data_IF_305268342024
#
_entry.id   IF_305268342024
#
_cell.length_a   1.000
_cell.length_b   1.000
_cell.length_c   1.000
_cell.angle_alpha   90.00
_cell.angle_beta   90.00
_cell.angle_gamma   90.00
#
_symmetry.space_group_name_H-M   'P 1'
#
loop_
_entity.id
_entity.type
_entity.pdbx_description
1 polymer ?
#
# COMPACT_ATOMS: atom_id res chain seq x y z
N UNK A 1 -20.58 50.65 33.00
CA UNK A 1 -20.88 49.87 31.71
C UNK A 1 -20.28 49.59 30.29
N UNK A 2 -19.09 48.34 30.41
CA UNK A 2 -19.35 47.27 30.38
C UNK A 2 -20.28 46.68 29.10
N UNK A 3 -19.92 45.87 28.30
CA UNK A 3 -20.95 45.33 27.20
C UNK A 3 -19.94 45.41 26.08
N UNK A 4 -19.49 44.21 25.43
CA UNK A 4 -18.78 42.99 25.11
C UNK A 4 -18.31 43.04 24.06
N UNK A 5 -16.71 42.32 23.82
CA UNK A 5 -16.26 41.73 22.98
C UNK A 5 -16.81 40.93 22.12
N UNK A 6 -16.96 40.40 20.97
CA UNK A 6 -17.06 39.46 20.55
C UNK A 6 -17.25 39.14 18.65
N UNK A 7 -15.78 39.14 18.02
CA UNK A 7 -15.82 38.05 17.25
C UNK A 7 -16.36 37.22 16.33
N UNK A 8 -16.20 37.83 15.32
CA UNK A 8 -16.41 38.04 14.09
C UNK A 8 -15.80 36.22 13.03
N UNK A 9 -15.92 35.33 13.62
CA UNK A 9 -15.80 33.64 13.18
C UNK A 9 -17.05 32.86 13.60
N UNK A 10 -18.53 33.08 12.72
CA UNK A 10 -18.71 32.49 11.91
C UNK A 10 -18.73 32.14 10.64
N UNK A 11 -18.26 31.00 10.29
CA UNK A 11 -18.43 30.51 8.91
C UNK A 11 -19.66 30.09 9.08
N UNK A 12 -20.46 30.04 8.28
CA UNK A 12 -21.64 29.60 8.10
C UNK A 12 -21.42 27.95 7.72
N UNK A 13 -21.51 27.18 8.38
CA UNK A 13 -22.00 26.30 8.29
C UNK A 13 -23.43 25.82 7.56
N UNK A 14 -23.64 25.69 6.66
CA UNK A 14 -24.75 25.58 6.16
C UNK A 14 -24.92 24.27 6.66
N UNK A 15 -26.01 23.72 7.70
CA UNK A 15 -26.20 22.64 8.36
C UNK A 15 -27.49 22.50 7.41
N UNK A 16 -27.16 22.07 5.92
CA UNK A 16 -28.34 21.21 5.45
C UNK A 16 -28.96 20.23 6.65
N UNK A 17 -30.26 20.32 7.40
CA UNK A 17 -30.82 19.12 7.80
C UNK A 17 -31.06 18.07 7.16
N UNK A 18 -30.09 16.90 7.35
CA UNK A 18 -30.18 15.49 6.74
C UNK A 18 -31.12 14.41 7.60
N UNK A 19 -31.45 13.50 6.30
CA UNK A 19 -32.30 12.49 6.96
C UNK A 19 -31.62 11.46 7.98
N UNK A 20 -32.10 11.51 8.89
CA UNK A 20 -32.11 10.78 10.09
C UNK A 20 -31.40 9.80 9.63
N UNK A 21 -30.48 8.79 10.38
CA UNK A 21 -29.52 7.31 9.72
C UNK A 21 -30.59 6.15 10.23
N UNK A 22 -31.31 6.34 11.16
CA UNK A 22 -32.34 5.26 10.93
C UNK A 22 -33.51 5.35 10.05
N UNK A 23 -34.07 6.50 9.07
CA UNK A 23 -34.73 6.03 7.89
C UNK A 23 -33.79 5.50 6.99
N UNK A 24 -32.45 5.68 6.41
CA UNK A 24 -31.85 5.36 5.93
C UNK A 24 -31.11 3.72 5.55
N UNK A 25 -31.13 3.48 7.04
CA UNK A 25 -30.67 2.18 7.33
C UNK A 25 -31.87 1.29 7.34
N UNK A 26 -33.13 1.91 7.07
CA UNK A 26 -34.11 0.88 7.01
C UNK A 26 -34.59 0.80 5.61
N UNK A 27 -34.55 1.72 4.98
CA UNK A 27 -34.34 1.84 3.17
C UNK A 27 -33.18 0.57 2.49
N UNK A 28 -32.15 0.77 3.37
CA UNK A 28 -30.79 -0.14 2.90
C UNK A 28 -31.60 -1.64 2.98
N UNK A 29 -32.11 -2.02 4.55
CA UNK A 29 -32.38 -3.26 4.58
C UNK A 29 -33.70 -3.56 3.53
N UNK A 30 -34.75 -2.63 3.07
CA UNK A 30 -35.73 -3.00 2.26
C UNK A 30 -35.01 -2.94 1.02
N UNK A 31 -34.76 -2.38 0.23
CA UNK A 31 -33.76 -2.64 -0.66
C UNK A 31 -32.98 -4.06 -1.03
N UNK A 32 -31.84 -4.05 0.11
CA UNK A 32 -31.25 -4.94 -0.35
C UNK A 32 -31.31 -6.09 0.86
N UNK A 33 -33.01 -7.01 1.12
CA UNK A 33 -32.59 -7.89 1.79
C UNK A 33 -31.90 -9.13 1.97
N UNK A 34 -31.65 -9.45 0.68
CA UNK A 34 -30.63 -10.56 0.51
C UNK A 34 -28.93 -10.17 0.72
N UNK A 35 -28.62 -9.03 0.80
CA UNK A 35 -27.37 -8.80 1.05
C UNK A 35 -26.90 -8.73 2.34
N UNK A 36 -27.66 -9.38 3.76
CA UNK A 36 -27.08 -9.83 4.60
C UNK A 36 -26.42 -9.62 5.41
N UNK A 37 -26.16 -7.97 4.96
CA UNK A 37 -25.25 -6.88 5.67
C UNK A 37 -25.00 -7.07 6.83
N UNK A 38 -23.53 -6.92 7.95
CA UNK A 38 -23.38 -6.92 8.97
C UNK A 38 -23.47 -5.69 9.44
N UNK A 39 -23.97 -5.54 11.03
CA UNK A 39 -24.19 -4.63 11.59
C UNK A 39 -23.54 -3.33 11.62
N UNK A 40 -22.07 -3.77 11.08
CA UNK A 40 -20.92 -2.37 11.16
C UNK A 40 -21.38 -2.18 9.67
N UNK A 41 -21.33 -2.72 8.90
CA UNK A 41 -21.50 -2.48 6.80
C UNK A 41 -22.81 -1.50 7.02
N UNK A 42 -23.54 -1.82 7.70
CA UNK A 42 -25.10 -1.13 7.58
C UNK A 42 -24.74 0.23 7.99
N UNK A 43 -23.93 0.37 9.46
CA UNK A 43 -23.60 1.61 10.63
C UNK A 43 -22.47 2.64 9.39
N UNK A 44 -21.82 2.33 8.83
CA UNK A 44 -20.84 2.44 7.73
C UNK A 44 -21.81 2.81 6.50
N UNK A 45 -22.22 2.23 6.04
CA UNK A 45 -23.47 3.02 4.89
C UNK A 45 -24.43 4.00 5.23
N UNK A 46 -24.81 4.06 6.47
CA UNK A 46 -25.70 4.84 6.76
C UNK A 46 -25.10 6.13 6.83
N UNK A 47 -24.35 5.92 7.68
CA UNK A 47 -23.00 7.73 8.40
C UNK A 47 -22.84 7.80 6.47
N UNK A 48 -21.97 7.49 5.72
CA UNK A 48 -21.95 8.30 4.20
C UNK A 48 -23.26 8.05 3.43
N UNK A 49 -24.27 8.04 3.69
CA UNK A 49 -25.39 8.26 3.08
C UNK A 49 -26.38 9.17 3.87
N UNK A 50 -26.19 9.37 5.66
CA UNK A 50 -27.29 10.26 5.53
C UNK A 50 -27.18 11.29 5.12
N UNK A 51 -26.03 12.47 5.26
CA UNK A 51 -25.59 13.37 4.75
C UNK A 51 -25.83 13.57 3.19
N UNK A 52 -26.22 12.64 2.47
CA UNK A 52 -26.52 13.38 1.46
C UNK A 52 -28.23 13.53 0.78
N UNK A 53 -29.18 13.10 1.33
CA UNK A 53 -30.50 13.51 0.92
C UNK A 53 -30.47 14.71 2.00
N UNK A 54 -31.67 15.89 1.55
CA UNK A 54 -32.53 16.72 2.82
C UNK A 54 -33.50 16.30 2.75
N UNK A 55 -33.51 16.61 4.96
CA UNK A 55 -34.80 16.12 5.80
C UNK A 55 -36.02 15.73 5.20
N UNK A 56 -36.09 16.56 4.32
CA UNK A 56 -37.17 16.39 3.40
C UNK A 56 -37.62 15.42 2.44
N UNK A 57 -36.17 15.16 2.02
CA UNK A 57 -36.26 13.90 0.97
C UNK A 57 -37.12 12.30 1.16
N UNK A 58 -38.11 12.77 0.08
CA UNK A 58 -38.82 11.17 -0.60
C UNK A 58 -38.33 9.98 -0.21
N UNK A 59 -38.76 8.94 -0.04
CA UNK A 59 -38.31 7.58 -0.13
C UNK A 59 -37.69 7.31 -1.91
N UNK A 60 -38.45 7.47 -2.53
CA UNK A 60 -37.92 7.41 -4.19
C UNK A 60 -36.42 7.78 -3.76
N UNK A 61 -36.04 9.44 -4.01
CA UNK A 61 -34.46 10.01 -3.62
C UNK A 61 -33.94 9.34 -2.81
N UNK A 62 -34.44 9.18 -1.47
CA UNK A 62 -33.24 7.96 -0.49
C UNK A 62 -32.92 7.02 -1.57
N UNK A 63 -34.27 6.33 -1.85
CA UNK A 63 -33.72 4.92 -2.35
C UNK A 63 -32.81 5.09 -4.22
N UNK A 64 -33.23 6.16 -4.61
CA UNK A 64 -32.09 6.46 -5.83
C UNK A 64 -30.42 6.73 -5.08
N UNK A 65 -30.51 7.54 -4.35
CA UNK A 65 -29.14 7.62 -3.91
C UNK A 65 -28.61 6.55 -3.25
N UNK A 66 -29.05 5.84 -2.83
CA UNK A 66 -29.13 4.45 -2.30
C UNK A 66 -28.26 3.03 -3.06
N UNK A 67 -28.98 3.29 -4.45
CA UNK A 67 -28.73 2.69 -5.52
C UNK A 67 -27.69 2.94 -5.68
N UNK A 68 -27.38 4.18 -6.41
CA UNK A 68 -26.20 5.09 -7.03
C UNK A 68 -24.82 4.57 -6.62
N UNK A 69 -25.05 4.50 -5.13
CA UNK A 69 -23.84 4.62 -3.96
C UNK A 69 -23.55 2.89 -4.32
N UNK A 70 -24.53 1.52 -4.60
CA UNK A 70 -24.68 0.54 -4.79
C UNK A 70 -23.76 0.01 -6.34
N UNK A 71 -24.24 0.63 -6.87
CA UNK A 71 -23.54 1.23 -8.39
C UNK A 71 -21.91 0.99 -8.70
N UNK A 72 -21.32 2.21 -7.65
CA UNK A 72 -20.02 2.24 -6.84
C UNK A 72 -19.64 0.73 -6.27
N UNK A 73 -20.77 0.39 -5.32
CA UNK A 73 -20.09 -0.45 -4.44
C UNK A 73 -21.02 -1.63 -4.01
N UNK A 74 -21.23 -2.83 -4.96
CA UNK A 74 -21.86 -3.82 -5.12
C UNK A 74 -21.90 -4.44 -3.13
N UNK A 75 -23.63 -4.05 -2.79
CA UNK A 75 -23.64 -4.24 -1.59
C UNK A 75 -23.26 -5.88 -1.19
N UNK A 76 -24.09 -6.43 -2.15
CA UNK A 76 -24.43 -7.46 -1.91
C UNK A 76 -22.92 -8.57 -2.58
N UNK A 77 -22.46 -8.38 -3.19
CA UNK A 77 -21.16 -9.08 -3.22
C UNK A 77 -20.11 -8.40 -2.35
N UNK A 78 -19.87 -7.36 -1.49
CA UNK A 78 -19.70 -7.06 -0.48
C UNK A 78 -19.58 -7.63 1.33
N UNK A 79 -20.98 -8.21 1.23
CA UNK A 79 -21.19 -8.97 2.03
C UNK A 79 -21.19 -10.54 2.06
N UNK A 80 -21.16 -10.66 0.64
CA UNK A 80 -20.78 -12.44 0.17
C UNK A 80 -19.21 -12.51 0.74
N UNK A 81 -18.88 -11.09 0.16
CA UNK A 81 -17.59 -12.11 0.84
C UNK A 81 -16.80 -11.55 2.18
N UNK A 82 -18.01 -10.64 2.91
CA UNK A 82 -17.31 -10.66 4.55
C UNK A 82 -18.28 -12.03 4.95
N UNK A 83 -19.33 -12.43 4.01
CA UNK A 83 -19.49 -14.25 4.60
C UNK A 83 -18.54 -15.22 3.99
N UNK A 84 -17.53 -15.00 3.42
CA UNK A 84 -17.06 -16.04 2.71
C UNK A 84 -15.54 -15.66 3.64
N UNK A 85 -15.16 -14.29 4.26
CA UNK A 85 -14.23 -14.16 5.08
C UNK A 85 -14.57 -15.05 6.45
N UNK A 86 -15.66 -15.20 6.83
CA UNK A 86 -16.36 -15.29 8.27
C UNK A 86 -16.24 -17.02 8.31
N UNK A 87 -16.38 -17.49 7.12
CA UNK A 87 -16.11 -18.85 7.17
C UNK A 87 -15.09 -19.45 6.98
N UNK A 88 -13.91 -19.21 5.89
CA UNK A 88 -12.68 -19.19 6.22
C UNK A 88 -12.41 -18.87 7.40
N UNK A 89 -12.13 -17.91 8.76
CA UNK A 89 -11.79 -17.73 10.04
C UNK A 89 -12.42 -18.92 10.47
N UNK A 90 -13.78 -19.21 10.69
CA UNK A 90 -13.95 -20.44 10.89
C UNK A 90 -13.58 -21.55 11.18
N UNK A 91 -13.14 -22.15 10.18
CA UNK A 91 -12.51 -23.13 9.46
C UNK A 91 -11.38 -23.16 9.83
N UNK A 92 -10.33 -22.12 9.63
CA UNK A 92 -9.20 -21.72 10.42
C UNK A 92 -9.21 -22.06 11.77
N UNK A 93 -9.91 -21.78 12.45
CA UNK A 93 -10.23 -22.00 13.84
C UNK A 93 -10.07 -23.49 14.13
N UNK A 94 -11.27 -23.75 13.53
CA UNK A 94 -11.89 -25.32 13.75
C UNK A 94 -10.30 -25.88 13.58
N UNK A 95 -9.78 -25.75 12.78
CA UNK A 95 -7.99 -26.54 12.06
C UNK A 95 -7.19 -26.24 12.82
N UNK A 96 -7.12 -25.34 13.92
CA UNK A 96 -6.46 -24.80 14.86
C UNK A 96 -6.76 -25.34 16.56
N UNK A 97 -7.82 -25.28 16.59
CA UNK A 97 -8.24 -26.39 17.71
C UNK A 97 -7.99 -28.06 17.99
N UNK A 98 -7.87 -28.17 16.15
CA UNK A 98 -7.63 -29.65 16.04
C UNK A 98 -6.62 -29.93 15.95
N UNK A 99 -5.51 -29.18 15.57
CA UNK A 99 -3.83 -29.13 15.62
C UNK A 99 -3.87 -28.96 17.17
N UNK A 100 -4.48 -28.73 18.03
CA UNK A 100 -3.72 -28.13 18.93
C UNK A 100 -4.58 -29.47 20.02
N UNK A 101 -5.53 -29.90 19.59
CA UNK A 101 -6.23 -31.25 20.39
C UNK A 101 -5.37 -32.38 20.13
N UNK A 102 -4.45 -32.48 18.60
CA UNK A 102 -3.57 -33.28 18.53
C UNK A 102 -2.01 -33.90 19.04
N UNK A 103 -1.76 -32.45 19.92
CA UNK A 103 -0.86 -32.44 21.06
C UNK A 103 0.62 -33.01 20.13
N UNK A 104 1.16 -32.07 20.27
CA UNK A 104 2.80 -31.78 20.59
C UNK A 104 3.56 -32.66 19.89
N UNK A 105 3.39 -32.83 18.79
CA UNK A 105 5.03 -33.18 17.61
C UNK A 105 5.04 -32.70 16.99
N UNK A 106 6.34 -31.57 17.42
CA UNK A 106 7.22 -30.35 16.30
C UNK A 106 8.24 -31.78 15.76
N UNK A 107 7.27 -32.27 15.16
CA UNK A 107 8.39 -32.56 13.77
C UNK A 107 8.60 -31.57 13.19
N UNK A 108 9.74 -31.23 13.15
CA UNK A 108 10.74 -30.35 12.04
C UNK A 108 9.85 -31.01 11.09
N UNK A 109 9.83 -29.25 9.66
CA UNK A 109 9.78 -29.32 8.36
C UNK A 109 11.05 -29.86 8.22
N UNK A 110 11.10 -31.43 8.14
CA UNK A 110 11.50 -32.41 7.33
C UNK A 110 10.34 -32.19 6.41
N UNK A 111 10.60 -31.68 4.77
CA UNK A 111 10.20 -32.05 4.03
C UNK A 111 10.52 -33.60 3.54
N UNK A 112 9.26 -34.57 3.88
CA UNK A 112 9.59 -35.49 3.86
C UNK A 112 9.26 -36.01 1.74
N UNK A 113 10.35 -35.92 1.10
CA UNK A 113 10.58 -36.30 -0.21
C UNK A 113 9.73 -37.22 0.04
N UNK A 114 8.42 -37.50 -0.56
CA UNK A 114 7.68 -38.56 -1.06
C UNK A 114 8.37 -39.18 -2.00
N UNK A 115 9.60 -39.93 -1.71
CA UNK A 115 10.01 -41.56 -2.47
C UNK A 115 8.81 -41.75 -3.23
N UNK A 116 9.20 -41.42 -4.79
CA UNK A 116 8.08 -42.49 -5.64
C UNK A 116 8.69 -43.55 -5.48
N UNK A 117 7.50 -44.69 -5.10
CA UNK A 117 7.61 -46.27 -4.84
C UNK A 117 7.41 -46.75 -6.65
N UNK A 118 8.86 -46.98 -6.81
CA UNK A 118 8.91 -47.64 -8.42
C UNK A 118 7.18 -48.26 -8.79
N UNK A 119 7.06 -49.12 -7.70
CA UNK A 119 5.69 -50.04 -8.06
C UNK A 119 4.24 -48.77 -8.05
N UNK A 120 4.42 -47.37 -7.95
CA UNK A 120 3.35 -46.58 -8.42
C UNK A 120 2.97 -46.80 -9.38
N UNK A 121 1.65 -46.87 -9.85
CA UNK A 121 0.90 -46.97 -11.26
C UNK A 121 1.23 -46.19 -11.98
N UNK A 122 1.17 -46.07 -13.19
CA UNK A 122 1.61 -44.84 -14.01
C UNK A 122 0.82 -43.68 -13.66
N UNK A 123 -0.59 -43.48 -13.56
CA UNK A 123 -1.98 -42.35 -13.40
C UNK A 123 -0.92 -41.54 -12.35
N UNK A 124 -0.83 -42.57 -11.03
CA UNK A 124 -0.20 -42.34 -9.44
C UNK A 124 0.97 -41.24 -10.26
N UNK A 125 1.75 -42.19 -10.22
CA UNK A 125 3.61 -41.07 -10.97
C UNK A 125 2.94 -39.94 -11.86
N UNK A 126 2.00 -39.90 -12.29
CA UNK A 126 1.88 -39.02 -13.49
C UNK A 126 0.92 -37.46 -12.24
N UNK A 127 0.45 -38.21 -11.59
CA UNK A 127 -0.55 -36.80 -10.52
C UNK A 127 0.72 -36.47 -10.03
N UNK A 128 1.80 -37.10 -9.08
CA UNK A 128 2.49 -36.72 -8.17
C UNK A 128 3.71 -36.09 -9.22
N UNK A 129 4.03 -35.72 -10.26
CA UNK A 129 4.45 -35.23 -10.80
C UNK A 129 3.74 -33.82 -11.39
N UNK A 130 2.28 -33.79 -11.77
CA UNK A 130 1.92 -32.54 -11.77
C UNK A 130 1.60 -32.12 -10.72
N UNK A 131 1.50 -32.29 -9.15
CA UNK A 131 1.22 -31.57 -7.99
C UNK A 131 2.56 -31.51 -7.72
N UNK A 132 4.05 -31.88 -7.77
CA UNK A 132 4.97 -31.25 -7.67
C UNK A 132 5.45 -29.95 -9.07
N UNK A 133 4.78 -30.08 -9.95
CA UNK A 133 4.96 -28.75 -11.14
C UNK A 133 4.28 -27.83 -10.28
N UNK A 134 2.80 -28.02 -9.92
CA UNK A 134 2.22 -26.84 -9.61
C UNK A 134 2.26 -26.77 -7.93
N UNK A 135 3.16 -27.53 -6.77
CA UNK A 135 3.74 -26.62 -5.84
C UNK A 135 5.32 -25.75 -6.78
N UNK A 136 5.77 -26.04 -7.01
CA UNK A 136 7.08 -24.81 -8.10
C UNK A 136 6.41 -23.61 -8.49
N UNK A 137 5.18 -23.86 -9.22
CA UNK A 137 4.44 -22.96 -9.92
C UNK A 137 4.09 -22.42 -9.01
N UNK A 138 3.68 -22.38 -7.90
CA UNK A 138 2.53 -22.20 -6.34
C UNK A 138 3.98 -21.03 -5.82
N UNK A 139 4.88 -21.61 -5.48
CA UNK A 139 6.05 -21.43 -5.09
C UNK A 139 6.90 -19.85 -5.40
N UNK A 140 6.93 -19.81 -7.18
CA UNK A 140 7.00 -19.36 -7.88
C UNK A 140 6.46 -18.15 -8.26
N UNK A 141 5.03 -17.99 -7.89
CA UNK A 141 3.94 -16.77 -7.91
C UNK A 141 4.13 -16.16 -6.88
N UNK A 142 4.21 -16.95 -5.54
CA UNK A 142 4.26 -16.07 -3.97
C UNK A 142 5.28 -15.74 -3.82
N UNK A 143 6.74 -16.08 -4.75
CA UNK A 143 7.96 -15.16 -4.31
C UNK A 143 7.97 -13.96 -5.53
N UNK A 144 7.55 -14.31 -6.28
CA UNK A 144 7.02 -13.23 -7.24
C UNK A 144 6.01 -12.13 -6.62
N UNK A 145 4.94 -12.32 -6.42
CA UNK A 145 3.77 -11.46 -5.58
C UNK A 145 4.70 -10.59 -4.11
N UNK A 146 4.97 -11.58 -3.33
CA UNK A 146 5.67 -11.09 -1.78
C UNK A 146 6.88 -10.15 -2.51
N UNK A 147 7.26 -10.25 -3.89
CA UNK A 147 8.62 -9.44 -4.04
C UNK A 147 8.42 -7.98 -4.35
N UNK A 148 7.01 -8.09 -5.22
CA UNK A 148 6.39 -6.96 -5.57
C UNK A 148 5.59 -6.02 -4.62
N UNK A 149 4.53 -6.96 -3.90
CA UNK A 149 3.99 -6.05 -2.76
C UNK A 149 5.35 -4.81 -1.83
N UNK A 150 7.10 -6.15 -1.58
CA UNK A 150 7.77 -5.67 -0.71
C UNK A 150 8.02 -4.36 -1.69
N UNK A 151 8.57 -4.66 -2.61
CA UNK A 151 8.97 -3.47 -3.66
C UNK A 151 7.72 -2.26 -3.59
N UNK A 152 6.90 -2.10 -3.48
CA UNK A 152 5.30 -1.27 -3.60
C UNK A 152 5.66 -0.83 -2.01
N UNK A 153 6.10 -1.80 -1.25
CA UNK A 153 5.77 -1.19 0.07
C UNK A 153 7.41 0.11 0.14
N UNK A 154 8.49 -0.62 0.07
CA UNK A 154 9.63 0.20 0.27
C UNK A 154 9.56 1.38 -1.21
N UNK A 155 8.62 1.38 -2.07
CA UNK A 155 8.57 2.61 -3.15
C UNK A 155 7.88 3.68 -2.22
N UNK A 156 6.76 3.54 -1.24
CA UNK A 156 5.51 3.50 -0.58
C UNK A 156 6.40 4.72 0.16
N UNK A 157 7.15 3.86 1.07
CA UNK A 157 8.21 4.70 2.46
C UNK A 157 8.90 5.04 2.10
N UNK A 158 9.85 4.90 0.82
CA UNK A 158 11.16 6.37 -0.23
C UNK A 158 10.33 7.61 -0.56
N UNK A 159 8.95 7.27 -0.80
CA UNK A 159 7.53 8.41 -1.19
C UNK A 159 7.99 9.34 0.09
N UNK A 160 7.26 8.89 1.35
CA UNK A 160 7.24 9.32 2.86
C UNK A 160 8.21 9.99 3.25
N UNK A 161 9.58 9.52 2.95
CA UNK A 161 10.54 10.20 3.65
C UNK A 161 10.88 11.50 2.88
N UNK A 162 11.13 12.61 3.66
CA UNK A 162 11.63 13.93 3.49
C UNK A 162 13.10 14.17 2.54
N UNK A 163 14.13 13.30 2.93
CA UNK A 163 14.95 13.30 2.09
C UNK A 163 14.62 12.49 1.35
N UNK A 164 14.72 11.03 1.00
CA UNK A 164 14.35 10.34 -0.30
C UNK A 164 13.38 10.80 -1.29
N UNK A 165 12.28 11.52 -0.81
CA UNK A 165 11.48 11.65 -1.80
C UNK A 165 11.75 12.63 -3.29
N UNK A 166 12.61 13.39 -2.71
CA UNK A 166 13.19 14.09 -3.66
C UNK A 166 14.39 13.76 -4.93
N UNK A 167 14.44 12.22 -4.42
CA UNK A 167 15.61 11.76 -5.53
C UNK A 167 15.26 11.66 -7.03
N UNK A 168 16.43 12.02 -7.96
CA UNK A 168 15.97 11.87 -9.29
C UNK A 168 15.59 10.17 -9.53
N UNK A 169 14.32 10.08 -10.34
CA UNK A 169 13.67 8.83 -10.41
C UNK A 169 14.85 7.87 -11.24
N UNK A 170 15.60 7.85 -11.84
CA UNK A 170 17.13 7.09 -12.57
C UNK A 170 17.76 6.58 -10.91
N UNK A 171 17.60 7.05 -10.25
CA UNK A 171 18.65 6.85 -8.92
C UNK A 171 17.28 6.00 -7.67
N UNK A 172 16.54 6.42 -8.10
CA UNK A 172 15.28 6.03 -7.16
C UNK A 172 14.96 4.73 -6.99
N UNK A 173 15.14 4.22 -8.33
CA UNK A 173 14.64 2.47 -8.55
C UNK A 173 15.97 2.20 -8.06
N UNK A 174 17.29 2.71 -8.47
CA UNK A 174 18.54 1.57 -8.19
C UNK A 174 18.45 1.81 -6.51
N UNK A 175 17.84 2.61 -5.58
CA UNK A 175 18.04 2.58 -4.32
C UNK A 175 16.95 1.84 -3.58
N UNK A 176 15.75 1.66 -4.52
CA UNK A 176 14.78 1.09 -3.76
C UNK A 176 15.27 -0.78 -3.91
N UNK A 177 15.37 -0.66 -4.97
CA UNK A 177 16.84 -2.35 -5.26
C UNK A 177 17.73 -2.52 -4.25
N UNK A 178 18.03 -1.40 -2.99
CA UNK A 178 19.29 -1.81 -1.99
C UNK A 178 18.01 -2.72 -1.17
N UNK A 179 17.13 -2.64 -1.24
CA UNK A 179 16.15 -2.59 0.09
C UNK A 179 15.52 -4.47 0.07
N UNK A 180 16.39 -5.19 1.05
CA UNK A 180 16.55 -6.52 0.89
C UNK A 180 15.07 -7.20 1.78
N UNK A 181 14.23 -7.77 0.50
CA UNK A 181 13.16 -8.08 0.84
C UNK A 181 13.07 -9.56 2.03
N UNK A 182 14.34 -10.12 2.31
CA UNK A 182 14.31 -11.26 3.08
C UNK A 182 15.40 -11.07 3.91
N UNK A 183 15.89 -9.67 4.23
CA UNK A 183 16.09 -9.73 5.72
C UNK A 183 15.38 -9.61 6.85
N UNK A 184 15.96 -10.08 7.88
CA UNK A 184 15.37 -9.54 9.46
C UNK A 184 15.40 -8.39 9.90
N UNK A 185 15.86 -7.78 9.36
CA UNK A 185 15.49 -6.09 9.35
C UNK A 185 14.56 -5.35 8.96
N UNK A 186 13.37 -4.55 9.40
CA UNK A 186 12.26 -4.07 8.86
C UNK A 186 12.70 -2.94 8.10
N UNK A 187 11.49 -3.08 7.54
CA UNK A 187 12.06 -2.18 6.10
C UNK A 187 12.11 -0.33 6.50
N UNK A 188 11.52 -0.37 7.51
CA UNK A 188 11.77 1.37 8.12
C UNK A 188 13.15 1.51 8.52
N UNK A 189 13.67 0.61 9.22
CA UNK A 189 15.05 0.72 9.65
C UNK A 189 16.15 0.51 8.15
N UNK A 190 16.30 -0.80 7.15
CA UNK A 190 16.47 -0.15 6.20
C UNK A 190 16.79 0.94 5.49
N UNK A 191 15.45 1.91 5.49
CA UNK A 191 14.89 2.73 4.38
C UNK A 191 15.65 3.83 5.52
N UNK A 192 15.68 4.06 7.00
CA UNK A 192 16.45 5.07 7.53
C UNK A 192 17.98 4.92 7.33
N UNK A 193 18.46 3.67 6.86
CA UNK A 193 19.92 3.74 6.82
C UNK A 193 20.12 4.37 5.45
N UNK A 194 19.30 3.99 4.03
CA UNK A 194 19.48 4.84 2.96
C UNK A 194 19.18 5.90 2.99
N UNK A 195 18.27 7.00 4.06
CA UNK A 195 18.06 8.45 4.12
C UNK A 195 19.44 8.55 5.01
N UNK A 196 20.06 7.93 5.53
CA UNK A 196 21.24 8.46 6.12
C UNK A 196 22.42 8.21 5.02
N UNK A 197 23.25 7.41 4.49
CA UNK A 197 24.11 7.18 3.39
C UNK A 197 23.05 8.51 2.16
N UNK A 198 22.06 8.79 1.83
CA UNK A 198 22.17 9.62 0.76
C UNK A 198 22.11 10.88 1.07
N UNK A 199 22.35 10.95 2.48
CA UNK A 199 21.98 12.56 3.15
C UNK A 199 24.13 12.96 3.24
N UNK A 200 24.57 11.55 3.68
CA UNK A 200 26.08 11.82 3.49
C UNK A 200 26.61 12.09 2.37
N UNK A 201 26.24 11.19 1.15
CA UNK A 201 26.45 11.18 -0.08
C UNK A 201 26.23 12.96 -0.58
N UNK A 202 25.11 13.47 -0.22
CA UNK A 202 24.74 14.87 -0.24
C UNK A 202 25.36 16.22 -0.14
N UNK A 203 26.14 15.66 1.34
CA UNK A 203 27.49 16.25 2.39
C UNK A 203 28.53 16.60 1.35
N UNK A 204 28.52 15.06 1.18
CA UNK A 204 30.10 14.88 1.06
C UNK A 204 29.98 15.54 -0.57
N UNK A 205 29.02 15.84 -1.49
CA UNK A 205 28.97 16.32 -2.49
C UNK A 205 29.77 17.87 -2.85
N UNK A 206 28.33 18.28 -1.78
CA UNK A 206 28.35 19.79 -1.85
C UNK A 206 30.09 20.09 -0.63
N UNK A 207 30.44 19.42 0.00
CA UNK A 207 31.46 20.18 0.70
C UNK A 207 32.83 19.58 -0.03
N UNK A 208 32.51 18.60 -1.04
CA UNK A 208 34.03 18.39 -2.35
C UNK A 208 34.21 19.55 -3.04
N UNK A 209 33.05 19.97 -3.41
CA UNK A 209 33.45 21.20 -4.13
C UNK A 209 33.52 20.94 -5.78
N UNK A 210 33.14 19.89 -5.55
CA UNK A 210 33.12 19.25 -7.32
C UNK A 210 31.69 19.58 -7.77
N UNK A 211 31.76 20.64 -8.09
CA UNK A 211 30.48 20.93 -9.15
C UNK A 211 30.90 20.27 -10.28
N UNK A 212 30.31 18.75 -10.90
CA UNK A 212 30.29 18.47 -12.45
C UNK A 212 29.58 19.45 -13.04
N UNK A 213 30.36 20.62 -13.68
CA UNK A 213 30.13 21.51 -14.28
C UNK A 213 29.42 21.21 -15.65
N UNK A 214 28.10 22.09 -16.16
CA UNK A 214 28.13 21.26 -17.62
C UNK A 214 29.18 20.69 -18.60
N UNK A 215 29.04 19.66 -18.64
CA UNK A 215 30.02 19.12 -19.95
C UNK A 215 29.97 19.96 -20.80
N UNK A 216 31.20 20.63 -21.12
CA UNK A 216 31.70 21.56 -22.65
C UNK A 216 30.91 23.24 -22.25
N UNK A 217 32.01 23.80 -21.75
CA UNK A 217 33.10 24.74 -22.75
C UNK A 217 33.47 25.68 -21.58
N UNK A 218 35.45 25.46 -21.80
CA UNK A 218 36.20 26.22 -21.16
C UNK A 218 36.10 27.41 -22.14
N UNK A 219 36.05 28.12 -20.99
CA UNK A 219 36.66 29.43 -21.28
C UNK A 219 37.01 30.35 -19.39
N UNK A 220 38.09 30.09 -19.50
CA UNK A 220 38.92 30.90 -17.97
C UNK A 220 39.13 32.03 -18.30
N UNK A 221 38.55 33.09 -17.56
CA UNK A 221 38.24 34.79 -17.78
C UNK A 221 39.93 34.75 -16.45
N UNK A 222 40.85 34.61 -16.80
CA UNK A 222 41.67 34.97 -16.90
C UNK A 222 42.29 36.04 -17.59
N UNK A 223 41.69 37.32 -18.04
CA UNK A 223 42.55 38.79 -19.13
C UNK A 223 44.40 38.39 -18.63
N UNK A 224 45.25 37.83 -19.60
CA UNK A 224 46.79 37.93 -19.32
C UNK A 224 47.03 39.21 -19.32
N UNK A 225 48.15 39.81 -18.43
CA UNK A 225 48.47 40.85 -18.42
C UNK A 225 49.69 41.08 -19.12
N UNK A 226 49.62 42.71 -19.51
CA UNK A 226 50.35 43.25 -21.03
C UNK A 226 52.11 43.11 -20.18
N UNK A 227 52.54 42.51 -19.36
CA UNK A 227 54.06 41.90 -18.86
C UNK A 227 53.72 40.40 -19.65
N UNK A 228 53.02 39.58 -19.76
CA UNK A 228 52.67 38.35 -20.05
C UNK A 228 52.56 38.41 -21.85
N UNK A 229 52.10 39.21 -22.50
CA UNK A 229 52.07 39.26 -23.72
C UNK A 229 53.35 40.01 -24.43
N UNK A 230 53.93 40.85 -23.54
CA UNK A 230 55.70 41.40 -24.12
C UNK A 230 56.26 40.53 -23.91
N UNK A 231 56.66 39.20 -22.89
CA UNK A 231 57.36 38.25 -23.16
C UNK A 231 57.34 37.08 -24.09
N UNK A 232 56.30 37.04 -24.73
CA UNK A 232 56.30 35.79 -25.92
C UNK A 232 56.34 36.94 -27.20
N UNK A 233 56.64 38.17 -27.15
CA UNK A 233 57.27 39.09 -28.57
C UNK A 233 58.57 38.99 -28.49
N UNK A 234 59.42 38.97 -27.71
CA UNK A 234 60.62 38.98 -27.81
C UNK A 234 61.81 38.06 -27.36
N UNK A 235 60.99 36.80 -27.39
CA UNK A 235 61.79 35.60 -27.34
C UNK A 235 61.71 34.60 -28.15
#
# INVERSE_FOLDING_TARGET
>A
MLHLLTNNNQQFKHFIMAVKPEIIKARLKALFPKANLSQKRLDVYTAKLAPKPADDADEATIDAIINDYNDVIDFVAVAQEDDRTRTLEADKKKAEELAAKKGGKKEEDEEEEVKIDDDAPAWAKALLKSNEKLTSDLESIKSGNVLETKKQTASQLFGKSEVLKGMKPELKDRWINRVDVNSDTPFEDQIKELESEYSELVQVNADSNVYGGPAGFGLSKSEPTLEDIKAIYEG
#
